data_IF_944325711689
#
_entry.id   IF_944325711689
#
_cell.length_a   1.000
_cell.length_b   1.000
_cell.length_c   1.000
_cell.angle_alpha   90.00
_cell.angle_beta   90.00
_cell.angle_gamma   90.00
#
_symmetry.space_group_name_H-M   'P 1'
#
loop_
_entity.id
_entity.type
_entity.pdbx_description
1 polymer ?
#
# COMPACT_ATOMS: atom_id res chain seq x y z
N UNK A 1 7.71 19.75 17.37
CA UNK A 1 8.42 18.29 17.66
C UNK A 1 6.97 17.40 17.56
N UNK A 2 7.35 16.82 16.90
CA UNK A 2 6.07 15.27 17.11
C UNK A 2 6.21 14.60 18.10
N UNK A 3 5.03 14.81 19.22
CA UNK A 3 4.78 13.78 20.35
C UNK A 3 3.68 13.00 19.80
N UNK A 4 3.94 11.64 20.09
CA UNK A 4 2.85 10.72 19.46
C UNK A 4 1.45 10.79 20.64
N UNK A 5 0.67 10.62 20.55
CA UNK A 5 -0.31 10.13 21.48
C UNK A 5 -0.55 8.77 22.15
N UNK A 6 -1.30 8.65 22.96
CA UNK A 6 -1.41 6.74 23.02
C UNK A 6 -2.90 6.46 23.28
N UNK A 7 -3.81 5.68 22.57
CA UNK A 7 -5.17 5.31 23.09
C UNK A 7 -5.05 4.00 23.25
N UNK A 8 -5.75 3.70 24.13
CA UNK A 8 -5.96 2.20 24.53
C UNK A 8 -7.54 2.17 24.10
N UNK A 9 -8.11 0.99 23.62
CA UNK A 9 -9.69 0.88 23.62
C UNK A 9 -9.69 -0.82 23.79
N UNK A 10 -11.14 -0.50 24.61
CA UNK A 10 -11.07 -2.39 25.05
C UNK A 10 -11.75 -2.66 23.59
N UNK A 11 -11.67 -4.22 24.09
CA UNK A 11 -12.32 -5.07 23.20
C UNK A 11 -14.02 -5.07 22.57
N UNK A 12 -13.80 -4.91 21.86
CA UNK A 12 -15.29 -4.35 21.10
C UNK A 12 -15.80 -3.03 20.89
N UNK A 13 -15.10 -2.04 21.15
CA UNK A 13 -14.59 -0.59 20.54
C UNK A 13 -14.49 -0.53 19.34
N UNK A 14 -15.38 0.64 18.48
CA UNK A 14 -14.73 1.32 17.34
C UNK A 14 -13.87 2.05 17.19
N UNK A 15 -12.87 2.03 16.90
CA UNK A 15 -11.54 2.84 16.68
C UNK A 15 -11.49 3.80 15.21
N UNK A 16 -12.34 2.89 13.70
CA UNK A 16 -12.57 3.86 12.54
C UNK A 16 -13.89 3.29 12.28
N UNK A 17 -15.15 4.70 11.97
CA UNK A 17 -15.97 4.26 10.89
C UNK A 17 -16.10 4.69 10.18
N UNK A 18 -16.13 3.72 9.19
CA UNK A 18 -16.91 3.45 7.40
C UNK A 18 -18.15 5.05 7.33
N UNK A 19 -17.65 5.71 6.24
CA UNK A 19 -17.83 6.87 5.84
C UNK A 19 -17.63 7.92 6.20
N UNK A 20 -17.10 7.82 7.59
CA UNK A 20 -16.53 9.03 8.32
C UNK A 20 -15.33 9.97 7.94
N UNK A 21 -15.32 10.75 8.23
CA UNK A 21 -13.71 11.68 8.21
C UNK A 21 -12.97 11.11 8.72
N UNK A 22 -12.00 10.31 8.26
CA UNK A 22 -10.47 10.09 8.70
C UNK A 22 -9.75 11.47 8.95
N UNK A 23 -9.57 11.35 10.80
CA UNK A 23 -8.73 12.43 11.27
C UNK A 23 -7.49 12.28 12.07
N UNK A 24 -7.27 10.95 12.49
CA UNK A 24 -5.83 10.49 12.50
C UNK A 24 -5.47 9.40 12.12
N UNK A 25 -4.34 9.02 12.15
CA UNK A 25 -3.73 7.59 11.75
C UNK A 25 -3.33 7.20 12.76
N UNK A 26 -3.43 5.74 12.68
CA UNK A 26 -3.47 4.27 13.92
C UNK A 26 -2.83 3.38 13.93
N UNK A 27 -1.40 3.58 15.08
CA UNK A 27 -0.10 2.61 14.16
C UNK A 27 -0.80 1.49 15.84
N UNK A 28 -1.35 0.13 15.30
CA UNK A 28 -1.56 -0.85 15.98
C UNK A 28 0.14 -1.53 16.95
N UNK A 29 0.04 -0.67 18.24
CA UNK A 29 1.41 -1.11 18.83
C UNK A 29 1.02 -2.74 19.52
N UNK A 30 -0.23 -3.24 20.31
CA UNK A 30 -0.83 -4.33 20.26
C UNK A 30 -2.43 -4.60 20.50
N UNK A 31 -2.50 -5.85 20.27
CA UNK A 31 -3.81 -6.54 20.19
C UNK A 31 -4.45 -6.61 18.79
N UNK A 32 -5.53 -6.87 18.56
CA UNK A 32 -6.19 -7.57 16.90
C UNK A 32 -7.52 -6.66 16.72
N UNK A 33 -7.15 -6.05 15.88
CA UNK A 33 -8.24 -5.11 14.99
C UNK A 33 -8.86 -5.64 13.64
N UNK A 34 -10.47 -5.86 13.68
CA UNK A 34 -10.96 -6.34 12.62
C UNK A 34 -11.85 -5.15 11.57
N UNK A 35 -11.45 -5.12 10.41
CA UNK A 35 -11.88 -4.72 9.69
C UNK A 35 -13.52 -5.03 8.98
N UNK A 36 -14.40 -3.97 8.45
CA UNK A 36 -15.63 -4.34 8.70
C UNK A 36 -15.98 -3.23 7.63
N UNK A 37 -16.82 -4.02 6.49
CA UNK A 37 -17.77 -2.68 4.97
C UNK A 37 -18.86 -3.36 5.19
N UNK A 38 -19.77 -2.35 4.98
CA UNK A 38 -21.23 -2.50 5.06
C UNK A 38 -21.92 -4.21 5.73
N UNK A 39 -21.57 -3.98 6.82
CA UNK A 39 -21.42 -5.16 7.71
C UNK A 39 -20.80 -6.44 7.50
N UNK A 40 -20.39 -6.77 6.17
CA UNK A 40 -19.17 -7.62 6.27
C UNK A 40 -17.51 -7.94 6.71
N UNK A 41 -17.20 -8.85 7.56
CA UNK A 41 -15.76 -9.09 7.84
C UNK A 41 -14.97 -9.31 6.78
N UNK A 42 -13.88 -7.81 6.34
CA UNK A 42 -12.99 -8.19 5.29
C UNK A 42 -11.22 -8.73 5.45
N UNK A 43 -11.58 -8.69 7.24
CA UNK A 43 -10.23 -9.01 7.39
C UNK A 43 -9.54 -8.58 8.45
N UNK A 44 -8.43 -8.87 9.09
CA UNK A 44 -7.71 -8.59 10.64
C UNK A 44 -6.71 -7.72 10.54
N UNK A 45 -6.35 -7.12 11.28
CA UNK A 45 -4.70 -6.75 11.57
C UNK A 45 -4.27 -6.98 13.34
N UNK A 46 -3.07 -6.82 12.88
CA UNK A 46 -2.92 -7.14 14.05
C UNK A 46 -1.85 -6.39 14.49
N UNK A 47 -0.55 -6.67 15.66
CA UNK A 47 0.46 -5.59 15.73
C UNK A 47 1.40 -5.42 15.04
N UNK A 48 1.35 -4.15 14.63
CA UNK A 48 2.64 -3.49 13.63
C UNK A 48 1.76 -2.80 12.51
N UNK A 49 0.72 -2.77 12.62
CA UNK A 49 -0.59 -2.29 10.97
C UNK A 49 -0.44 -0.75 11.51
N UNK A 50 -0.43 -0.44 10.32
CA UNK A 50 -1.85 1.18 10.38
C UNK A 50 -2.63 1.03 9.60
N UNK A 51 -3.27 2.26 10.43
CA UNK A 51 -4.86 2.23 9.86
C UNK A 51 -4.62 3.65 9.19
N UNK A 52 -5.94 4.16 8.89
CA UNK A 52 -6.47 5.29 8.39
C UNK A 52 -5.52 6.23 7.35
N UNK A 53 -4.82 5.72 6.89
CA UNK A 53 -4.16 5.75 5.52
C UNK A 53 -4.44 6.32 4.64
N UNK A 54 -5.52 4.89 4.19
CA UNK A 54 -6.06 4.65 3.09
C UNK A 54 -7.26 6.33 3.07
N UNK A 55 -8.43 6.12 4.58
CA UNK A 55 -9.04 6.94 4.73
C UNK A 55 -8.57 8.48 4.39
N UNK A 56 -7.67 9.01 5.00
CA UNK A 56 -6.64 9.98 4.70
C UNK A 56 -6.47 10.84 3.81
N UNK A 57 -5.86 9.75 2.98
CA UNK A 57 -5.46 10.41 1.43
C UNK A 57 -5.61 9.80 0.00
N UNK A 58 -7.03 8.98 0.37
CA UNK A 58 -8.06 8.51 -0.68
C UNK A 58 -8.69 9.95 -1.16
N UNK A 59 -9.07 10.15 -1.78
CA UNK A 59 -9.64 11.33 -2.82
C UNK A 59 -10.88 12.36 -1.93
N UNK A 60 -11.63 11.07 -1.06
CA UNK A 60 -12.96 11.72 -0.14
C UNK A 60 -12.38 11.61 1.48
N UNK A 61 -11.12 11.51 1.47
CA UNK A 61 -11.01 11.79 3.02
C UNK A 61 -11.54 11.25 4.00
N UNK A 62 -12.28 10.01 3.76
CA UNK A 62 -13.17 9.36 4.42
C UNK A 62 -12.43 7.85 4.56
N UNK A 63 -12.96 7.08 5.57
CA UNK A 63 -12.97 5.86 5.87
C UNK A 63 -13.39 4.73 5.05
N UNK A 64 -13.20 3.76 4.40
CA UNK A 64 -13.69 2.99 3.22
C UNK A 64 -14.01 1.66 4.27
N UNK A 65 -13.92 1.89 5.40
CA UNK A 65 -14.40 0.30 6.20
C UNK A 65 -14.62 0.90 8.45
N UNK A 66 -15.10 0.48 8.78
CA UNK A 66 -15.25 -0.07 10.32
C UNK A 66 -14.02 -0.78 10.72
N UNK A 67 -13.08 -0.14 11.71
CA UNK A 67 -12.34 -0.86 12.21
C UNK A 67 -12.90 -0.93 13.72
N UNK A 68 -12.62 -2.28 14.33
CA UNK A 68 -13.28 -2.80 15.82
C UNK A 68 -11.56 -3.20 16.24
N UNK A 69 -12.12 -3.19 17.42
CA UNK A 69 -10.85 -3.93 18.27
C UNK A 69 -11.92 -5.36 19.14
N UNK A 70 -10.99 -6.28 18.60
CA UNK A 70 -11.31 -7.47 18.71
C UNK A 70 -10.78 -8.10 20.16
N UNK A 71 -9.89 -7.57 20.77
CA UNK A 71 -9.28 -7.42 21.84
C UNK A 71 -8.96 -5.95 22.97
N UNK A 72 -8.31 -6.24 24.01
CA UNK A 72 -7.82 -4.51 24.11
C UNK A 72 -6.34 -4.45 23.31
N UNK A 73 -6.68 -2.86 22.58
CA UNK A 73 -5.71 -2.53 21.54
C UNK A 73 -5.27 -1.05 22.55
N UNK A 74 -3.76 -1.61 21.92
CA UNK A 74 -3.03 -0.10 22.36
C UNK A 74 -2.57 0.62 20.63
N UNK A 75 -2.81 2.08 20.81
CA UNK A 75 -2.90 2.69 19.72
C UNK A 75 -1.79 3.82 20.14
N UNK A 76 -0.81 3.87 19.47
CA UNK A 76 -0.04 5.22 18.80
C UNK A 76 -0.88 6.20 17.59
N UNK A 77 -1.51 6.94 17.95
CA UNK A 77 -2.45 7.96 17.30
C UNK A 77 -1.54 9.30 16.48
N UNK A 78 -1.58 9.87 15.42
CA UNK A 78 -1.35 11.11 14.73
C UNK A 78 -2.55 11.27 14.13
N UNK A 79 -2.16 13.41 14.27
CA UNK A 79 -3.40 13.48 13.54
C UNK A 79 -2.64 13.20 11.79
N UNK A 80 -3.86 13.57 11.05
CA UNK A 80 -3.86 13.57 9.31
C UNK A 80 -2.71 14.94 8.95
N UNK A 81 -2.86 15.84 9.60
CA UNK A 81 -2.14 16.83 9.36
C UNK A 81 -0.62 16.79 9.75
N UNK A 82 -0.57 16.20 10.85
CA UNK A 82 0.87 15.98 11.30
C UNK A 82 1.39 15.29 10.67
N UNK A 83 0.58 13.74 10.00
CA UNK A 83 1.61 12.61 9.33
C UNK A 83 2.93 13.11 8.76
N UNK A 84 2.77 14.18 7.57
CA UNK A 84 4.38 14.56 6.81
C UNK A 84 4.78 14.91 7.47
N UNK A 85 4.89 15.84 8.71
CA UNK A 85 5.97 16.07 9.47
C UNK A 85 6.87 14.78 10.30
N UNK A 86 5.51 13.68 10.32
CA UNK A 86 5.95 12.91 11.50
C UNK A 86 7.34 11.64 10.80
N UNK A 87 6.65 11.39 9.37
CA UNK A 87 7.78 10.95 8.52
C UNK A 87 8.67 11.43 7.78
N UNK A 88 9.00 12.77 7.80
CA UNK A 88 10.43 13.22 7.84
C UNK A 88 11.30 13.59 9.02
N UNK A 89 10.63 13.79 10.01
CA UNK A 89 10.95 13.20 10.87
C UNK A 89 11.92 12.01 11.51
N UNK A 90 11.17 10.81 11.06
CA UNK A 90 11.65 9.60 11.34
C UNK A 90 11.54 8.99 10.25
N UNK A 91 12.70 8.06 9.40
CA UNK A 91 12.60 7.11 8.45
C UNK A 91 12.33 5.67 9.02
N UNK A 92 12.47 5.47 10.06
CA UNK A 92 11.94 4.11 10.71
C UNK A 92 9.94 4.22 10.92
N UNK A 93 9.47 5.33 10.78
CA UNK A 93 8.23 4.96 10.99
C UNK A 93 7.70 5.49 9.41
N UNK A 94 8.09 5.95 8.61
CA UNK A 94 8.51 5.95 7.13
C UNK A 94 8.20 4.07 6.84
N UNK A 95 9.14 3.83 7.20
CA UNK A 95 9.66 2.58 6.67
C UNK A 95 8.30 1.46 6.80
N UNK A 96 7.69 1.65 8.59
CA UNK A 96 7.19 0.94 8.87
C UNK A 96 5.33 0.99 8.48
N UNK A 97 5.30 2.08 7.56
CA UNK A 97 4.23 3.16 6.67
C UNK A 97 4.15 2.07 5.61
N UNK A 98 5.30 2.20 5.22
CA UNK A 98 5.44 1.64 3.67
C UNK A 98 5.19 -0.13 3.79
N UNK A 99 5.73 -0.70 4.57
CA UNK A 99 5.56 -2.22 5.02
C UNK A 99 4.26 -2.32 5.49
N UNK A 100 3.60 -1.74 6.44
CA UNK A 100 2.18 -1.52 6.59
C UNK A 100 1.06 -1.94 5.25
N UNK A 101 1.37 -0.71 4.79
CA UNK A 101 0.36 -0.33 3.47
C UNK A 101 0.44 -1.63 2.92
N UNK A 102 1.79 -1.89 1.93
CA UNK A 102 2.88 -2.71 1.07
C UNK A 102 1.66 -4.53 1.64
N UNK A 103 1.82 -4.68 3.07
CA UNK A 103 0.92 -6.10 3.34
C UNK A 103 -0.52 -5.92 3.44
N UNK A 104 -1.21 -4.96 3.89
CA UNK A 104 -2.33 -4.61 3.56
C UNK A 104 -2.95 -4.93 2.33
N UNK A 105 -2.39 -4.11 1.22
CA UNK A 105 -2.21 -4.35 -0.18
C UNK A 105 -2.52 -5.62 -1.10
N UNK A 106 -1.71 -6.38 -0.47
CA UNK A 106 -1.09 -7.68 -1.04
C UNK A 106 -2.07 -8.65 0.28
N UNK A 107 -2.50 -8.65 1.08
CA UNK A 107 -3.27 -9.43 1.61
C UNK A 107 -5.14 -9.53 0.96
N UNK A 108 -5.18 -7.96 0.35
CA UNK A 108 -6.39 -7.60 -0.50
C UNK A 108 -6.27 -8.67 -1.55
N UNK A 109 -5.22 -8.27 -2.36
CA UNK A 109 -4.59 -8.95 -3.96
C UNK A 109 -4.95 -10.56 -3.95
N UNK A 110 -3.96 -11.39 -2.64
CA UNK A 110 -4.24 -12.71 -2.80
C UNK A 110 -5.36 -13.37 -2.00
N UNK A 111 -6.55 -12.58 -1.90
CA UNK A 111 -7.93 -13.06 -1.95
C UNK A 111 -8.58 -13.46 -3.25
N UNK A 112 -8.14 -13.06 -4.35
CA UNK A 112 -8.13 -12.96 -5.31
C UNK A 112 -7.61 -13.70 -6.69
N UNK A 113 -6.10 -14.14 -6.23
CA UNK A 113 -5.05 -15.35 -6.56
C UNK A 113 -4.93 -16.79 -5.90
N UNK A 114 -5.33 -17.43 -6.68
CA UNK A 114 -4.95 -18.78 -6.32
C UNK A 114 -3.49 -19.15 -6.98
N UNK A 115 -2.48 -18.96 -6.19
CA UNK A 115 -1.26 -19.69 -6.27
C UNK A 115 -0.34 -19.98 -8.03
N UNK A 116 1.01 -19.55 -7.79
CA UNK A 116 2.00 -20.15 -8.29
C UNK A 116 3.86 -19.26 -8.55
N UNK A 117 4.87 -20.17 -8.49
CA UNK A 117 6.64 -19.26 -7.86
C UNK A 117 7.03 -19.28 -9.18
N UNK A 118 7.93 -18.44 -9.68
CA UNK A 118 8.67 -17.99 -10.84
C UNK A 118 9.70 -17.44 -10.04
N UNK A 119 11.27 -17.72 -11.04
CA UNK A 119 12.55 -17.37 -10.30
C UNK A 119 12.90 -15.61 -11.51
N UNK A 120 13.57 -15.03 -10.33
CA UNK A 120 14.32 -13.63 -10.45
C UNK A 120 15.29 -13.75 -11.60
N UNK A 121 15.94 -12.42 -12.13
CA UNK A 121 16.85 -12.08 -12.93
C UNK A 121 17.67 -10.97 -11.55
N UNK A 122 18.45 -10.33 -12.26
CA UNK A 122 19.80 -9.33 -11.05
C UNK A 122 19.76 -8.26 -11.25
N UNK A 123 20.06 -7.13 -10.21
CA UNK A 123 19.83 -6.51 -9.98
C UNK A 123 20.44 -5.30 -10.82
N UNK A 124 19.99 -4.05 -10.79
CA UNK A 124 20.24 -2.87 -11.24
C UNK A 124 20.06 -1.29 -10.33
N UNK A 125 20.82 -0.44 -9.91
CA UNK A 125 20.87 0.66 -9.50
C UNK A 125 21.09 1.81 -10.58
N UNK A 126 19.27 2.23 -10.21
CA UNK A 126 19.72 3.73 -10.86
C UNK A 126 19.75 3.98 -12.65
N UNK A 127 19.06 2.87 -13.04
CA UNK A 127 18.80 2.51 -14.78
C UNK A 127 17.23 3.36 -15.06
N UNK A 128 17.68 4.08 -15.96
CA UNK A 128 16.73 4.34 -16.92
C UNK A 128 16.04 3.06 -17.59
N UNK A 129 15.23 3.05 -17.99
CA UNK A 129 14.14 2.10 -18.57
C UNK A 129 13.34 2.41 -19.32
N UNK A 130 13.88 2.66 -20.73
CA UNK A 130 12.77 2.73 -21.83
C UNK A 130 11.84 1.70 -22.15
N UNK A 131 10.70 1.41 -22.22
CA UNK A 131 9.98 0.65 -22.22
C UNK A 131 8.70 0.59 -23.28
N UNK A 132 8.65 -0.54 -24.31
CA UNK A 132 8.03 0.02 -25.88
C UNK A 132 6.24 -0.46 -25.63
N UNK A 133 5.49 -0.03 -26.55
CA UNK A 133 4.18 -0.34 -26.17
C UNK A 133 3.62 -2.15 -26.05
N UNK A 134 3.36 -2.09 -25.00
CA UNK A 134 2.68 -3.82 -24.72
C UNK A 134 3.99 -4.47 -24.49
N UNK A 135 5.04 -4.19 -23.54
CA UNK A 135 6.11 -4.88 -22.88
C UNK A 135 5.62 -4.93 -21.89
N UNK A 136 6.08 -6.19 -21.06
CA UNK A 136 5.96 -6.55 -19.47
C UNK A 136 6.46 -6.32 -19.10
N UNK A 137 6.40 -5.41 -17.84
CA UNK A 137 7.88 -4.92 -16.85
C UNK A 137 7.84 -5.77 -15.78
N UNK A 138 6.55 -6.12 -15.18
CA UNK A 138 6.79 -6.88 -13.84
C UNK A 138 5.38 -8.26 -14.67
N UNK A 139 5.60 -9.48 -14.47
CA UNK A 139 4.95 -10.61 -14.10
C UNK A 139 4.48 -11.44 -12.84
N UNK A 140 3.40 -11.24 -12.68
CA UNK A 140 2.47 -12.13 -11.80
C UNK A 140 2.90 -13.13 -11.28
N UNK A 141 3.60 -13.41 -10.17
CA UNK A 141 3.85 -14.93 -9.41
C UNK A 141 5.66 -15.05 -10.07
N UNK A 142 6.23 -13.87 -10.61
CA UNK A 142 7.69 -14.00 -10.76
C UNK A 142 8.66 -13.41 -9.34
N UNK A 143 9.48 -14.21 -8.54
CA UNK A 143 10.51 -13.43 -7.83
C UNK A 143 11.32 -12.58 -8.11
N UNK A 144 11.01 -11.56 -8.38
CA UNK A 144 12.24 -10.27 -8.75
C UNK A 144 11.98 -9.12 -7.22
N UNK A 145 12.87 -8.06 -7.16
CA UNK A 145 12.89 -7.65 -5.94
C UNK A 145 13.15 -6.08 -6.76
N UNK A 146 12.72 -5.67 -7.78
CA UNK A 146 13.17 -4.36 -8.16
C UNK A 146 11.74 -3.46 -8.20
N UNK A 147 11.95 -2.09 -7.77
CA UNK A 147 10.72 -1.51 -7.99
C UNK A 147 10.92 -0.08 -8.45
N UNK A 148 9.80 0.40 -9.08
CA UNK A 148 10.14 1.37 -10.29
C UNK A 148 9.25 2.80 -10.21
N UNK A 149 9.51 3.92 -10.66
CA UNK A 149 9.11 5.45 -10.99
C UNK A 149 8.65 5.66 -12.12
N UNK A 150 7.51 5.92 -12.27
CA UNK A 150 7.11 6.22 -13.27
C UNK A 150 7.60 7.71 -14.17
N UNK A 151 9.09 7.88 -14.87
CA UNK A 151 9.28 9.11 -15.33
C UNK A 151 8.15 9.80 -16.55
N UNK A 152 7.84 9.18 -17.44
CA UNK A 152 7.37 9.60 -18.20
C UNK A 152 5.96 8.20 -19.02
N UNK A 153 5.06 8.09 -19.34
CA UNK A 153 4.07 7.42 -19.62
C UNK A 153 3.56 8.23 -21.22
N UNK A 154 2.88 7.47 -22.24
CA UNK A 154 2.23 8.07 -23.14
C UNK A 154 0.08 7.87 -22.70
N UNK A 155 0.41 6.52 -22.50
CA UNK A 155 -0.33 5.87 -22.56
C UNK A 155 -1.24 5.09 -20.84
N UNK A 156 -0.14 5.21 -20.24
CA UNK A 156 -0.22 4.66 -18.73
C UNK A 156 0.66 2.86 -18.96
N UNK A 157 0.57 2.30 -17.54
CA UNK A 157 0.93 1.02 -17.49
C UNK A 157 -0.40 0.64 -16.68
N UNK A 158 -0.84 -0.32 -17.56
CA UNK A 158 -1.99 -1.51 -17.17
C UNK A 158 -1.40 -2.59 -15.81
N UNK A 159 -2.34 -2.35 -14.70
CA UNK A 159 -1.83 -3.42 -13.80
C UNK A 159 -3.01 -4.88 -13.85
N UNK A 160 -2.45 -5.77 -13.79
CA UNK A 160 -3.51 -6.67 -14.27
C UNK A 160 -2.91 -7.81 -12.95
N UNK A 161 -4.53 -8.52 -12.69
CA UNK A 161 -3.96 -10.02 -11.66
C UNK A 161 -5.06 -10.94 -12.35
N UNK A 162 -4.71 -12.44 -12.66
CA UNK A 162 -5.19 -13.11 -13.03
C UNK A 162 -5.82 -12.76 -14.57
N UNK A 163 -5.35 -12.01 -14.95
CA UNK A 163 -6.28 -11.56 -16.43
C UNK A 163 -7.26 -10.22 -16.46
N UNK A 164 -6.95 -10.28 -15.06
CA UNK A 164 -8.57 -8.90 -14.80
C UNK A 164 -7.47 -7.54 -14.56
N UNK A 165 -7.98 -6.46 -15.56
CA UNK A 165 -7.56 -4.81 -15.06
C UNK A 165 -7.96 -4.67 -13.79
N UNK A 166 -7.16 -4.66 -12.92
CA UNK A 166 -7.16 -3.57 -11.55
C UNK A 166 -7.13 -2.02 -11.75
N UNK A 167 -6.27 -1.54 -12.45
CA UNK A 167 -5.81 -0.05 -12.34
C UNK A 167 -4.48 0.21 -13.66
N UNK A 168 -4.87 1.53 -13.82
CA UNK A 168 -3.55 2.18 -15.13
C UNK A 168 -2.89 3.45 -14.12
N UNK A 169 -1.80 2.89 -13.91
CA UNK A 169 -0.58 3.60 -13.58
C UNK A 169 -0.42 4.94 -15.03
N UNK A 170 -0.69 6.16 -14.57
CA UNK A 170 -0.76 7.18 -15.40
C UNK A 170 -0.02 8.23 -15.27
N UNK A 171 0.61 8.65 -14.00
CA UNK A 171 1.27 9.58 -13.51
C UNK A 171 3.10 9.67 -13.20
N UNK A 172 3.62 10.26 -13.66
CA UNK A 172 4.78 10.65 -13.26
C UNK A 172 5.31 10.87 -12.10
N UNK A 173 6.02 10.31 -11.30
CA UNK A 173 6.56 9.72 -9.70
C UNK A 173 6.14 9.16 -9.12
N UNK A 174 4.71 8.16 -9.56
CA UNK A 174 4.07 6.94 -9.01
C UNK A 174 5.18 5.81 -8.94
N UNK A 175 5.03 4.96 -7.58
CA UNK A 175 5.95 3.74 -7.95
C UNK A 175 4.83 2.87 -8.18
N UNK A 176 5.75 1.61 -8.67
CA UNK A 176 4.94 0.00 -8.63
C UNK A 176 6.10 -0.51 -8.46
N UNK A 177 5.43 -2.11 -7.90
CA UNK A 177 6.98 -3.26 -7.80
C UNK A 177 7.26 -3.39 -6.23
N UNK A 178 6.90 -2.13 -5.83
CA UNK A 178 7.36 -2.00 -4.34
C UNK A 178 7.33 -2.64 -3.34
N UNK A 179 5.55 -3.51 -3.62
CA UNK A 179 5.05 -4.80 -2.54
C UNK A 179 5.89 -5.68 -2.61
N UNK A 180 6.33 -6.62 -3.85
CA UNK A 180 7.12 -7.66 -3.43
C UNK A 180 8.56 -7.32 -2.92
N UNK A 181 8.75 -6.10 -3.56
CA UNK A 181 10.66 -5.38 -2.66
C UNK A 181 10.40 -5.82 -1.31
N UNK A 182 9.25 -4.97 -0.68
CA UNK A 182 9.11 -4.56 0.78
C UNK A 182 8.74 -5.95 1.67
N UNK A 183 8.11 -6.54 1.02
CA UNK A 183 7.49 -8.41 1.41
C UNK A 183 8.08 -9.52 1.39
N UNK A 184 9.37 -9.77 0.46
CA UNK A 184 9.62 -10.46 0.15
C UNK A 184 9.18 -11.74 -1.08
N UNK A 185 8.27 -11.22 -1.49
CA UNK A 185 7.10 -11.84 -1.76
C UNK A 185 6.72 -11.78 -3.26
N UNK A 186 6.41 -12.72 -3.99
CA UNK A 186 6.37 -13.00 -5.46
C UNK A 186 5.44 -12.21 -6.20
N UNK A 187 5.94 -11.63 -6.92
CA UNK A 187 4.87 -10.54 -7.94
C UNK A 187 3.25 -10.76 -7.73
N UNK A 188 2.39 -9.67 -7.04
CA UNK A 188 1.18 -9.92 -6.80
C UNK A 188 0.42 -9.61 -7.90
N UNK A 189 0.97 -8.90 -9.03
CA UNK A 189 0.55 -8.55 -10.49
C UNK A 189 1.21 -8.45 -11.55
N UNK A 190 0.48 -8.35 -13.00
CA UNK A 190 1.44 -7.99 -13.97
C UNK A 190 1.47 -6.68 -14.68
N UNK A 191 2.40 -5.95 -14.55
CA UNK A 191 2.45 -4.82 -15.21
C UNK A 191 2.88 -4.76 -16.28
N UNK A 192 2.18 -4.06 -17.66
CA UNK A 192 2.28 -4.04 -18.63
C UNK A 192 2.13 -2.40 -19.26
N UNK A 193 3.09 -1.45 -20.10
CA UNK A 193 2.97 -0.61 -20.69
C UNK A 193 2.68 -0.78 -21.58
N UNK A 194 1.12 0.85 -21.93
CA UNK A 194 0.29 0.42 -22.90
C UNK A 194 0.77 1.27 -24.20
N UNK A 195 1.53 2.11 -23.80
CA UNK A 195 2.04 3.34 -24.50
C UNK A 195 3.71 3.30 -24.66
N UNK A 196 4.44 4.11 -24.87
CA UNK A 196 5.95 4.18 -24.51
C UNK A 196 6.00 4.68 -23.14
N UNK A 197 7.03 4.09 -22.31
CA UNK A 197 7.26 4.77 -21.14
C UNK A 197 8.80 5.30 -20.56
N UNK A 198 9.20 5.64 -19.55
CA UNK A 198 10.52 6.07 -19.27
C UNK A 198 10.28 5.77 -17.77
N UNK A 199 10.87 4.33 -17.31
CA UNK A 199 11.01 4.40 -15.61
C UNK A 199 12.52 4.48 -15.18
N UNK A 200 12.79 4.57 -13.90
CA UNK A 200 13.48 4.71 -13.34
C UNK A 200 13.80 3.31 -12.40
N UNK A 201 14.58 2.36 -12.35
CA UNK A 201 14.60 1.10 -11.94
C UNK A 201 15.18 1.30 -10.34
N UNK A 202 15.04 0.86 -9.50
CA UNK A 202 15.51 0.19 -7.88
C UNK A 202 15.40 -0.74 -7.45
N UNK A 203 16.75 -1.28 -6.79
CA UNK A 203 16.58 -2.38 -6.26
C UNK A 203 16.05 -2.30 -4.64
N UNK A 204 15.19 -3.29 -4.42
CA UNK A 204 14.60 -3.56 -2.96
C UNK A 204 15.59 -2.84 -1.49
N UNK A 205 16.99 -3.59 -1.59
CA UNK A 205 18.20 -3.38 -0.96
C UNK A 205 18.02 -1.79 -0.51
N UNK A 206 18.05 -1.09 -1.44
CA UNK A 206 18.23 0.50 -2.18
C UNK A 206 16.79 1.37 -1.17
N UNK A 207 15.71 -0.01 -0.28
CA UNK A 207 14.13 1.11 0.22
C UNK A 207 14.50 2.02 1.34
N UNK A 208 15.73 1.25 1.83
CA UNK A 208 15.95 1.85 3.43
C UNK A 208 16.83 3.37 3.25
N UNK A 209 17.60 3.11 2.23
CA UNK A 209 18.24 4.59 2.00
C UNK A 209 17.37 5.87 1.04
N UNK A 210 16.29 5.44 0.29
CA UNK A 210 15.67 5.87 -0.31
C UNK A 210 14.73 6.52 0.84
N UNK A 211 14.22 5.97 1.91
CA UNK A 211 12.97 6.12 2.47
C UNK A 211 14.67 7.56 3.59
N UNK A 212 15.58 7.06 4.13
CA UNK A 212 16.28 7.88 4.52
C UNK A 212 16.86 9.41 3.96
N UNK A 213 17.29 9.13 2.99
CA UNK A 213 17.70 10.40 2.00
C UNK A 213 16.86 10.41 1.38
N UNK A 214 15.68 10.34 0.85
CA UNK A 214 15.00 11.72 0.33
C UNK A 214 13.75 11.23 0.59
N UNK A 215 13.29 12.29 1.89
CA UNK A 215 11.86 12.29 2.25
C UNK A 215 10.53 12.41 1.37
N UNK A 216 10.65 13.16 0.50
CA UNK A 216 9.75 13.42 -0.67
C UNK A 216 9.48 12.02 -1.72
N UNK A 217 9.96 11.31 -1.59
CA UNK A 217 10.04 10.07 -2.34
C UNK A 217 9.15 8.98 -1.37
N UNK A 218 9.92 8.88 -0.04
CA UNK A 218 9.44 7.88 0.93
C UNK A 218 7.31 8.98 0.69
N UNK A 219 7.20 9.65 0.67
CA UNK A 219 6.32 10.16 1.30
C UNK A 219 5.09 9.89 0.09
N UNK A 220 5.54 10.08 -1.72
CA UNK A 220 5.26 10.15 -2.62
C UNK A 220 4.37 8.25 -2.43
N UNK A 221 5.63 6.97 -2.42
CA UNK A 221 5.38 5.91 -2.21
C UNK A 221 4.11 5.30 -1.06
N UNK A 222 4.37 6.68 -0.31
CA UNK A 222 3.09 6.09 0.80
C UNK A 222 1.58 6.66 0.49
N UNK A 223 1.52 8.01 -0.23
CA UNK A 223 0.52 7.90 -0.67
C UNK A 223 -0.01 7.56 -1.96
N UNK A 224 0.82 6.84 -2.93
CA UNK A 224 0.39 6.11 -3.93
C UNK A 224 0.16 4.29 -3.33
N UNK A 225 0.33 3.73 -2.42
CA UNK A 225 -0.03 2.59 -1.50
C UNK A 225 -1.07 2.92 -0.76
N UNK A 226 -1.56 4.14 0.09
CA UNK A 226 -2.68 4.53 0.48
C UNK A 226 -3.67 4.88 -0.49
N UNK A 227 -3.76 5.60 -1.85
CA UNK A 227 -4.76 5.22 -3.14
C UNK A 227 -4.91 3.99 -3.10
N UNK A 228 -4.13 2.64 -3.46
CA UNK A 228 -4.19 1.84 -3.77
C UNK A 228 -4.81 0.31 -3.05
N UNK A 229 -4.61 0.44 -1.61
CA UNK A 229 -5.40 0.17 -0.21
C UNK A 229 -6.72 0.77 0.00
N UNK A 230 -7.00 1.92 -0.49
CA UNK A 230 -8.28 2.46 -0.91
C UNK A 230 -9.14 1.72 -1.58
N UNK A 231 -8.77 1.48 -3.18
CA UNK A 231 -8.68 1.27 -4.18
C UNK A 231 -9.48 -0.24 -4.30
N UNK A 232 -8.80 -0.94 -3.51
CA UNK A 232 -8.44 -2.43 -2.73
C UNK A 232 -9.86 -2.54 -1.93
N UNK A 233 -10.44 -1.66 -1.10
CA UNK A 233 -11.27 -1.68 -0.05
C UNK A 233 -12.46 -1.57 -0.33
N UNK A 234 -12.41 -0.12 -1.62
CA UNK A 234 -13.48 0.49 -1.66
C UNK A 234 -14.34 -0.52 -3.69
N UNK A 235 -13.32 -1.19 -4.40
CA UNK A 235 -13.99 -1.44 -5.43
C UNK A 235 -14.81 -2.68 -5.85
N UNK A 236 -15.17 -3.36 -6.71
CA UNK A 236 -16.08 -3.96 -6.91
C UNK A 236 -15.69 -5.56 -6.63
N UNK A 237 -13.99 -5.57 -6.83
CA UNK A 237 -13.40 -6.87 -6.62
C UNK A 237 -13.03 -6.61 -5.11
N UNK A 238 -13.48 -5.96 -4.22
CA UNK A 238 -12.59 -5.31 -2.92
C UNK A 238 -12.62 -7.54 -1.62
N UNK A 239 -13.13 -8.23 -2.15
CA UNK A 239 -13.00 -9.43 -1.23
C UNK A 239 -13.97 -9.09 -0.33
N UNK A 240 -14.86 -8.26 -0.18
CA UNK A 240 -15.86 -8.05 0.53
C UNK A 240 -17.48 -8.81 0.34
N UNK A 241 -17.34 -10.02 0.70
CA UNK A 241 -17.80 -11.00 0.20
C UNK A 241 -19.37 -10.46 0.21
N UNK A 242 -20.14 -9.81 -0.69
CA UNK A 242 -21.78 -9.92 -0.52
C UNK A 242 -22.52 -11.28 0.42
N UNK A 243 -22.92 -10.86 1.87
CA UNK A 243 -23.45 -11.99 2.53
C UNK A 243 -24.83 -12.08 1.17
N UNK A 244 -25.06 -12.77 0.93
CA UNK A 244 -26.49 -13.33 0.55
C UNK A 244 -27.07 -14.43 1.20
#
# INVERSE_FOLDING_TARGET
MYEPSFLTVPSGQTIVVQNEPTRAVYQLLYGEVSLWRNGVCGGRLNSGHILGLDGAYASKGVSPCTARAESECRLSVIGVDQVPEALVASAEMAEKVIFSLSRQVHQRWEQFSGQGPGQSPPSFVGQILTVQPGAVIIREGENTDEFYRIISTDLGLEVSCQGTVLSILDRPGDFFGEMAAVLGQPRSATVRSLGQSALEVYSSHLLSQIVSDYPELSWRLIQGLSQRLHAANTGPSSGWATGL
#
